data_IF_201014980622
#
_entry.id   IF_201014980622
#
_cell.length_a   1.000
_cell.length_b   1.000
_cell.length_c   1.000
_cell.angle_alpha   90.00
_cell.angle_beta   90.00
_cell.angle_gamma   90.00
#
_symmetry.space_group_name_H-M   'P 1'
#
loop_
_entity.id
_entity.type
_entity.pdbx_description
1 polymer ?
#
# COMPACT_ATOMS: atom_id res chain seq x y z
N UNK A 1 30.38 -19.02 59.33
CA UNK A 1 29.24 -19.30 60.66
C UNK A 1 27.86 -18.78 60.54
N UNK A 2 26.61 -19.77 60.49
CA UNK A 2 25.75 -19.72 61.10
C UNK A 2 24.70 -18.50 60.30
N UNK A 3 24.04 -19.43 59.14
CA UNK A 3 22.91 -20.39 59.10
C UNK A 3 21.77 -19.01 59.93
N UNK A 4 20.39 -19.39 59.37
CA UNK A 4 19.43 -19.67 59.57
C UNK A 4 18.32 -18.87 58.56
N UNK A 5 17.44 -19.54 57.72
CA UNK A 5 16.02 -19.63 57.33
C UNK A 5 14.97 -20.04 58.71
N UNK A 6 13.62 -19.71 58.73
CA UNK A 6 12.68 -20.04 57.75
C UNK A 6 11.29 -19.08 58.09
N UNK A 7 10.55 -18.82 57.27
CA UNK A 7 9.32 -18.83 57.28
C UNK A 7 7.99 -18.32 56.16
N UNK A 8 7.71 -19.97 55.90
CA UNK A 8 6.12 -19.46 55.30
C UNK A 8 5.18 -20.04 56.37
N UNK A 9 4.05 -19.58 56.24
CA UNK A 9 2.72 -19.88 54.83
C UNK A 9 1.77 -19.05 54.76
N UNK A 10 1.07 -19.21 54.21
CA UNK A 10 -0.25 -19.04 54.42
C UNK A 10 -0.91 -17.86 53.43
N UNK A 11 -1.71 -18.55 52.74
CA UNK A 11 -3.55 -18.93 52.55
C UNK A 11 -4.21 -18.07 51.29
N UNK A 12 -4.51 -18.64 50.25
CA UNK A 12 -5.59 -18.19 49.20
C UNK A 12 -7.05 -18.54 49.90
N UNK A 13 -7.89 -18.19 49.44
CA UNK A 13 -8.48 -17.48 48.42
C UNK A 13 -9.65 -16.77 48.08
N UNK A 14 -9.95 -16.15 46.80
CA UNK A 14 -11.16 -16.15 46.37
C UNK A 14 -11.27 -15.09 45.64
N UNK A 15 -11.66 -16.06 44.08
CA UNK A 15 -13.01 -15.84 44.17
C UNK A 15 -13.87 -14.76 43.57
N UNK A 16 -13.94 -13.81 42.92
CA UNK A 16 -14.50 -12.68 42.32
C UNK A 16 -14.14 -12.95 40.38
N UNK A 17 -15.62 -13.58 40.14
CA UNK A 17 -16.08 -13.35 38.48
C UNK A 17 -16.09 -11.99 37.63
N UNK A 18 -15.93 -11.76 36.57
CA UNK A 18 -15.43 -10.69 36.04
C UNK A 18 -17.23 -9.86 35.82
N UNK A 19 -17.07 -8.32 36.00
CA UNK A 19 -18.12 -7.74 35.27
C UNK A 19 -18.18 -7.26 33.25
N UNK A 20 -18.62 -7.96 32.53
CA UNK A 20 -18.79 -7.71 31.39
C UNK A 20 -19.45 -6.19 31.21
N UNK A 21 -18.65 -5.37 30.33
CA UNK A 21 -18.44 -4.43 29.36
C UNK A 21 -17.49 -4.33 28.61
N UNK A 22 -18.09 -4.54 27.77
CA UNK A 22 -17.34 -3.95 26.23
C UNK A 22 -18.03 -2.36 26.33
N UNK A 23 -16.69 -1.82 25.81
CA UNK A 23 -16.58 -0.37 25.68
C UNK A 23 -16.67 -0.68 23.95
N UNK A 24 -18.08 0.44 23.62
CA UNK A 24 -18.04 0.06 21.97
C UNK A 24 -16.86 0.68 21.47
N UNK A 25 -16.08 -0.20 20.35
CA UNK A 25 -15.15 0.27 19.53
C UNK A 25 -16.00 1.56 18.57
N UNK A 26 -15.86 2.81 19.20
CA UNK A 26 -15.20 3.79 18.27
C UNK A 26 -14.47 3.48 16.83
N UNK A 27 -15.22 3.18 15.75
CA UNK A 27 -14.65 2.80 14.53
C UNK A 27 -13.55 4.34 14.60
N UNK A 28 -12.37 3.99 14.38
CA UNK A 28 -11.14 4.80 13.91
C UNK A 28 -11.14 4.71 12.32
N UNK A 29 -11.82 5.56 11.88
CA UNK A 29 -11.78 5.39 10.20
C UNK A 29 -10.16 5.88 9.91
N UNK A 30 -9.11 4.67 10.13
CA UNK A 30 -8.01 4.04 9.29
C UNK A 30 -8.69 4.63 8.09
N UNK A 31 -8.91 5.51 7.34
CA UNK A 31 -8.39 5.66 6.05
C UNK A 31 -6.88 5.59 5.86
N UNK A 32 -6.69 4.19 5.57
CA UNK A 32 -5.92 3.79 4.22
C UNK A 32 -5.78 4.65 3.41
N UNK A 33 -4.39 4.92 3.35
CA UNK A 33 -3.90 5.87 2.27
C UNK A 33 -4.24 4.69 1.00
N UNK A 34 -4.98 4.04 1.06
CA UNK A 34 -5.26 2.78 -0.60
C UNK A 34 -6.37 3.33 -1.10
N UNK A 35 -5.25 4.42 -2.65
CA UNK A 35 -6.11 4.81 -3.51
C UNK A 35 -7.36 3.97 -3.71
N UNK A 36 -8.88 4.45 -4.31
CA UNK A 36 -9.72 3.91 -4.73
C UNK A 36 -9.66 3.68 -5.91
N UNK A 37 -9.06 2.45 -6.26
CA UNK A 37 -9.24 1.58 -7.90
C UNK A 37 -10.39 2.65 -8.85
N UNK A 38 -11.44 2.75 -8.10
CA UNK A 38 -12.52 3.85 -9.27
C UNK A 38 -11.64 4.89 -9.70
N UNK A 39 -10.31 5.46 -8.75
CA UNK A 39 -10.09 6.93 -9.07
C UNK A 39 -9.08 6.92 -10.07
N UNK A 40 -8.30 5.81 -10.31
CA UNK A 40 -7.50 5.90 -11.66
C UNK A 40 -8.10 6.10 -13.29
N UNK A 41 -7.40 6.86 -13.27
CA UNK A 41 -7.64 7.32 -14.69
C UNK A 41 -7.28 6.12 -15.74
N UNK A 42 -8.64 6.18 -16.73
CA UNK A 42 -8.60 5.33 -17.95
C UNK A 42 -7.05 5.16 -18.88
N UNK A 43 -6.58 3.84 -18.51
CA UNK A 43 -5.28 3.06 -18.92
C UNK A 43 -5.10 2.68 -20.18
N UNK A 44 -4.53 2.49 -20.94
CA UNK A 44 -3.88 2.03 -21.99
C UNK A 44 -4.22 0.66 -21.50
N UNK A 45 -5.49 0.08 -22.56
CA UNK A 45 -5.42 -1.31 -22.01
C UNK A 45 -5.56 -1.90 -23.38
N UNK A 46 -4.27 -2.04 -23.74
CA UNK A 46 -3.24 -3.00 -24.72
C UNK A 46 -3.56 -4.60 -24.46
N UNK A 47 -4.03 -4.91 -23.22
CA UNK A 47 -4.43 -6.37 -23.12
C UNK A 47 -5.81 -6.88 -23.50
N UNK A 48 -6.25 -7.65 -24.49
CA UNK A 48 -7.59 -8.18 -24.66
C UNK A 48 -8.18 -8.69 -23.59
N UNK A 49 -9.37 -9.17 -23.56
CA UNK A 49 -10.26 -9.72 -22.08
C UNK A 49 -9.42 -11.02 -22.10
N UNK A 50 -8.70 -11.06 -20.95
CA UNK A 50 -8.15 -12.67 -20.44
C UNK A 50 -9.53 -13.95 -20.11
N UNK A 51 -9.41 -14.74 -20.68
CA UNK A 51 -10.07 -16.15 -20.82
C UNK A 51 -10.69 -16.27 -19.18
N UNK A 52 -11.80 -15.83 -18.51
CA UNK A 52 -12.29 -16.24 -17.73
C UNK A 52 -11.48 -17.55 -16.58
N UNK A 53 -10.94 -17.16 -16.01
CA UNK A 53 -10.31 -18.06 -15.05
C UNK A 53 -11.22 -19.01 -14.06
N UNK A 54 -10.61 -20.93 -14.37
CA UNK A 54 -11.55 -22.13 -14.45
C UNK A 54 -12.03 -21.00 -12.52
N UNK A 55 -13.03 -21.69 -12.30
CA UNK A 55 -13.22 -21.76 -10.38
C UNK A 55 -12.04 -22.08 -9.25
N UNK A 56 -11.41 -23.58 -9.69
CA UNK A 56 -9.90 -23.41 -9.23
C UNK A 56 -8.41 -22.39 -9.13
N UNK A 57 -8.16 -22.06 -10.68
CA UNK A 57 -7.98 -21.14 -10.66
C UNK A 57 -7.76 -19.67 -10.24
N UNK A 58 -9.28 -19.20 -10.67
CA UNK A 58 -9.41 -17.72 -9.91
C UNK A 58 -9.48 -18.30 -8.03
N UNK A 59 -9.32 -18.99 -7.46
CA UNK A 59 -9.07 -18.61 -6.06
C UNK A 59 -7.26 -18.42 -5.77
N UNK A 60 -6.94 -19.33 -6.52
CA UNK A 60 -5.02 -19.09 -6.85
C UNK A 60 -4.76 -17.82 -6.65
N UNK A 61 -5.33 -17.87 -8.27
CA UNK A 61 -4.58 -15.87 -8.70
C UNK A 61 -5.12 -14.83 -7.72
N UNK A 62 -6.68 -14.87 -6.69
CA UNK A 62 -6.62 -14.03 -6.36
C UNK A 62 -6.03 -13.91 -4.81
N UNK A 63 -5.36 -15.11 -4.44
CA UNK A 63 -4.60 -15.54 -3.41
C UNK A 63 -3.31 -14.45 -3.57
N UNK A 64 -2.71 -15.07 -5.35
CA UNK A 64 -1.25 -14.13 -5.84
C UNK A 64 -1.32 -12.86 -5.61
N UNK A 65 -2.84 -12.37 -6.20
CA UNK A 65 -2.99 -10.69 -6.49
C UNK A 65 -2.78 -10.12 -5.28
N UNK A 66 -3.58 -10.57 -4.31
CA UNK A 66 -3.64 -9.92 -2.91
C UNK A 66 -2.09 -10.20 -1.95
N UNK A 67 -1.40 -11.26 -2.47
CA UNK A 67 -0.18 -11.00 -1.73
C UNK A 67 0.85 -10.36 -2.06
N UNK A 68 0.45 -10.11 -3.71
CA UNK A 68 1.20 -8.87 -4.83
C UNK A 68 1.47 -7.63 -4.27
N UNK A 69 -0.36 -7.28 -4.20
CA UNK A 69 -0.52 -5.79 -3.54
C UNK A 69 0.09 -5.38 -2.24
N UNK A 70 0.22 -6.38 -1.36
CA UNK A 70 0.41 -6.90 0.15
C UNK A 70 2.41 -6.32 0.08
N UNK A 71 2.53 -7.29 -0.76
CA UNK A 71 4.15 -6.66 -1.06
C UNK A 71 4.32 -5.36 -1.71
N UNK A 72 3.68 -5.07 -2.50
CA UNK A 72 3.92 -3.46 -3.02
C UNK A 72 3.77 -2.56 -2.37
N UNK A 73 2.93 -3.00 -1.25
CA UNK A 73 2.31 -1.86 -0.25
C UNK A 73 3.58 -1.66 0.92
N UNK A 74 3.94 -3.11 1.37
CA UNK A 74 5.27 -3.27 1.93
C UNK A 74 6.56 -2.69 1.44
N UNK A 75 6.96 -2.61 0.48
CA UNK A 75 8.25 -2.74 -0.29
C UNK A 75 8.02 -0.78 -0.19
N UNK A 76 7.36 0.12 0.11
CA UNK A 76 6.93 1.40 0.12
C UNK A 76 8.26 2.10 -0.99
N UNK A 77 7.86 1.69 -2.17
CA UNK A 77 8.64 2.13 -3.05
C UNK A 77 8.58 0.64 -4.73
N UNK A 78 9.46 1.10 -5.96
CA UNK A 78 9.12 0.64 -6.60
C UNK A 78 9.90 -1.04 -6.77
N UNK A 79 9.34 -2.09 -6.48
CA UNK A 79 9.80 -3.59 -6.73
C UNK A 79 9.86 -3.72 -8.40
N UNK A 80 10.58 -4.18 -9.02
CA UNK A 80 10.89 -4.73 -10.74
C UNK A 80 9.98 -5.56 -10.34
N UNK A 81 9.25 -6.18 -12.28
CA UNK A 81 8.48 -7.09 -12.31
C UNK A 81 9.05 -8.22 -12.43
N UNK A 82 10.29 -8.20 -12.08
CA UNK A 82 10.92 -9.89 -12.08
C UNK A 82 10.91 -9.94 -11.01
N UNK A 83 10.74 -9.27 -9.93
CA UNK A 83 11.33 -9.61 -8.09
C UNK A 83 9.91 -9.75 -7.82
N UNK A 84 8.89 -8.90 -8.16
CA UNK A 84 7.59 -9.38 -7.86
C UNK A 84 6.79 -10.49 -8.46
N UNK A 85 7.76 -11.21 -9.60
CA UNK A 85 7.15 -11.87 -10.49
C UNK A 85 7.84 -13.41 -9.72
N UNK A 86 9.19 -13.34 -9.31
CA UNK A 86 9.91 -14.15 -8.49
C UNK A 86 9.33 -14.51 -7.35
N UNK A 87 8.81 -13.57 -6.28
CA UNK A 87 7.90 -13.42 -5.02
C UNK A 87 6.81 -14.14 -5.27
N UNK A 88 5.95 -14.48 -6.18
CA UNK A 88 4.87 -14.81 -6.80
C UNK A 88 5.00 -16.15 -7.02
N UNK A 89 6.49 -16.73 -7.53
CA UNK A 89 6.54 -18.22 -8.18
C UNK A 89 6.22 -18.26 -9.43
N UNK A 90 6.23 -16.94 -10.22
CA UNK A 90 5.54 -16.87 -11.63
C UNK A 90 6.82 -16.56 -12.59
N UNK A 91 6.41 -16.72 -13.79
CA UNK A 91 7.30 -16.15 -14.90
C UNK A 91 6.87 -14.33 -15.10
N UNK A 92 7.74 -13.56 -15.22
CA UNK A 92 7.18 -12.13 -15.70
C UNK A 92 6.10 -11.58 -15.96
N UNK A 93 6.37 -12.45 -17.23
CA UNK A 93 5.51 -12.19 -18.46
C UNK A 93 3.58 -12.73 -17.96
N UNK A 94 3.67 -14.01 -17.17
CA UNK A 94 2.39 -14.65 -16.98
C UNK A 94 1.94 -13.73 -15.79
N UNK A 95 2.70 -13.60 -14.65
CA UNK A 95 2.99 -12.49 -13.68
C UNK A 95 1.74 -11.23 -14.18
N UNK A 96 2.74 -10.46 -14.98
CA UNK A 96 1.91 -9.18 -15.57
C UNK A 96 0.57 -9.36 -16.44
N UNK A 97 0.51 -10.29 -16.86
CA UNK A 97 -1.16 -10.83 -17.30
C UNK A 97 -2.30 -11.00 -16.60
N UNK A 98 -1.92 -11.60 -15.40
CA UNK A 98 -2.67 -12.03 -14.47
C UNK A 98 -2.92 -11.04 -13.57
N UNK A 99 -1.84 -10.06 -13.26
CA UNK A 99 -2.30 -9.01 -12.50
C UNK A 99 -2.98 -7.82 -13.08
N UNK A 100 -2.99 -7.78 -14.14
CA UNK A 100 -3.33 -6.51 -15.27
C UNK A 100 -4.86 -7.22 -15.37
N UNK A 101 -5.48 -8.14 -15.54
CA UNK A 101 -7.07 -8.60 -16.00
C UNK A 101 -7.37 -9.14 -14.60
N UNK A 102 -6.67 -8.87 -13.14
CA UNK A 102 -7.36 -8.88 -11.41
C UNK A 102 -7.43 -7.18 -11.22
N UNK A 103 -6.38 -6.43 -11.94
CA UNK A 103 -6.42 -5.20 -11.03
C UNK A 103 -6.76 -4.01 -12.15
N UNK A 104 -6.77 -4.46 -13.49
CA UNK A 104 -6.76 -3.56 -14.59
C UNK A 104 -6.28 -2.34 -15.14
N UNK A 105 -4.75 -2.76 -14.70
CA UNK A 105 -3.99 -1.85 -15.06
C UNK A 105 -2.19 -2.75 -14.48
N UNK A 106 -1.18 -2.50 -15.15
CA UNK A 106 0.20 -3.25 -14.94
C UNK A 106 0.49 -3.09 -13.63
N UNK A 107 1.52 -3.71 -13.10
CA UNK A 107 1.64 -3.81 -11.87
C UNK A 107 2.81 -2.33 -11.81
N UNK A 108 3.67 -1.92 -12.66
CA UNK A 108 4.01 -1.12 -13.07
C UNK A 108 3.14 0.20 -12.59
N UNK A 109 2.03 0.24 -13.28
CA UNK A 109 1.07 1.45 -13.50
C UNK A 109 0.65 1.69 -12.06
N UNK A 110 0.13 0.19 -11.30
CA UNK A 110 0.18 0.80 -10.23
C UNK A 110 0.70 1.13 -8.81
N UNK A 111 2.05 0.85 -9.19
CA UNK A 111 3.13 1.22 -8.18
C UNK A 111 3.14 2.90 -8.52
N UNK A 112 3.33 3.04 -9.82
CA UNK A 112 3.17 4.72 -9.72
C UNK A 112 2.31 5.81 -9.32
N UNK A 113 0.83 4.79 -9.00
CA UNK A 113 -0.43 5.01 -8.60
C UNK A 113 0.16 5.37 -7.19
N UNK A 114 0.68 4.62 -6.83
CA UNK A 114 0.19 4.81 -4.90
C UNK A 114 1.67 5.45 -4.87
N UNK A 115 2.80 5.44 -5.60
CA UNK A 115 4.22 6.35 -5.34
C UNK A 115 3.27 8.06 -5.50
N UNK A 116 2.37 8.64 -6.62
CA UNK A 116 2.02 9.35 -6.58
C UNK A 116 1.20 9.97 -5.20
N UNK A 117 0.08 8.90 -4.83
CA UNK A 117 -0.65 9.22 -4.02
C UNK A 117 0.42 9.67 -2.32
N UNK A 118 1.59 9.20 -2.17
CA UNK A 118 2.25 9.01 -1.38
C UNK A 118 2.71 10.59 -1.19
N UNK A 119 3.45 10.73 -1.93
CA UNK A 119 3.70 12.30 -3.16
C UNK A 119 2.49 13.47 -2.31
N UNK A 120 1.65 13.11 -2.81
CA UNK A 120 0.43 14.05 -3.10
C UNK A 120 0.24 14.08 -0.99
N UNK A 121 0.13 13.13 -0.58
CA UNK A 121 -0.30 13.39 1.13
C UNK A 121 0.92 14.09 1.78
N UNK A 122 2.65 13.45 1.31
CA UNK A 122 3.47 14.47 1.60
C UNK A 122 3.48 16.25 1.49
N UNK A 123 2.94 16.41 0.23
CA UNK A 123 3.48 17.45 -0.40
C UNK A 123 2.17 18.41 0.87
N UNK A 124 0.76 18.10 0.80
CA UNK A 124 -0.64 18.28 1.76
C UNK A 124 -0.26 18.57 2.92
N UNK A 125 1.00 17.81 3.38
CA UNK A 125 1.30 17.97 4.65
C UNK A 125 2.38 19.19 4.89
N UNK A 126 3.09 19.73 3.47
CA UNK A 126 4.08 21.16 3.74
C UNK A 126 5.21 20.44 3.54
N UNK A 127 5.62 19.29 3.34
CA UNK A 127 7.40 18.59 3.48
C UNK A 127 7.33 19.07 1.95
N UNK A 128 8.74 19.39 2.17
CA UNK A 128 9.39 19.84 0.20
C UNK A 128 9.54 18.38 -0.53
N UNK A 129 9.72 19.06 -1.55
CA UNK A 129 9.69 18.19 -3.09
C UNK A 129 10.73 17.08 -2.62
N UNK A 130 12.30 17.29 -2.32
CA UNK A 130 13.09 16.28 -1.86
C UNK A 130 12.17 14.86 -1.09
N UNK A 131 11.73 15.54 0.21
CA UNK A 131 11.14 14.81 1.37
C UNK A 131 10.21 14.11 0.48
N UNK A 132 8.79 14.77 -0.20
CA UNK A 132 8.14 14.00 -1.06
C UNK A 132 8.11 13.27 -1.71
N UNK A 133 9.58 13.00 -2.72
CA UNK A 133 9.77 12.19 -3.14
C UNK A 133 10.51 11.27 -2.92
N UNK A 134 11.55 10.91 -1.48
CA UNK A 134 11.75 10.28 -0.60
C UNK A 134 10.52 9.32 0.28
N UNK A 135 9.32 9.57 0.64
CA UNK A 135 7.98 9.76 0.98
C UNK A 135 7.17 8.37 -0.26
N UNK A 136 7.56 8.90 -1.55
CA UNK A 136 6.65 7.72 -1.98
C UNK A 136 7.52 6.55 -3.38
N UNK A 137 8.85 6.75 -2.16
CA UNK A 137 10.29 5.55 -2.90
C UNK A 137 10.59 5.96 -4.12
N UNK A 138 10.72 7.00 -4.36
CA UNK A 138 11.37 7.10 -5.99
C UNK A 138 12.76 8.05 -5.79
N UNK A 139 13.69 7.68 -6.55
CA UNK A 139 14.99 8.11 -6.61
C UNK A 139 15.28 9.47 -6.33
N UNK A 140 14.69 10.75 -6.42
CA UNK A 140 14.75 11.99 -7.03
C UNK A 140 13.66 12.67 -7.29
N UNK A 141 13.74 13.83 -7.01
CA UNK A 141 13.13 14.96 -7.35
C UNK A 141 12.34 14.74 -8.57
N UNK A 142 13.79 14.77 -9.66
CA UNK A 142 12.91 14.96 -11.22
C UNK A 142 11.72 13.24 -11.68
N UNK A 143 12.38 11.81 -10.63
CA UNK A 143 11.37 11.21 -11.13
C UNK A 143 9.82 11.59 -10.33
N UNK A 144 10.01 12.79 -8.73
CA UNK A 144 8.46 13.07 -8.74
C UNK A 144 7.56 14.08 -10.37
N UNK A 145 8.59 14.48 -10.36
CA UNK A 145 8.81 15.75 -11.26
C UNK A 145 7.74 14.87 -12.95
N UNK A 146 8.31 14.03 -13.12
CA UNK A 146 8.13 13.38 -14.34
C UNK A 146 6.40 12.56 -14.03
N UNK A 147 6.40 11.90 -12.91
CA UNK A 147 5.15 11.43 -12.57
C UNK A 147 4.27 12.30 -12.40
N UNK A 148 4.30 13.75 -11.76
CA UNK A 148 3.18 14.63 -11.46
C UNK A 148 3.05 14.89 -12.91
N UNK A 149 3.80 15.70 -13.50
CA UNK A 149 3.33 16.22 -15.07
C UNK A 149 2.73 14.57 -15.55
N UNK A 150 2.98 13.88 -15.30
CA UNK A 150 1.76 12.16 -16.61
C UNK A 150 0.71 12.30 -15.69
N UNK A 151 0.70 12.26 -14.68
CA UNK A 151 -0.67 12.18 -14.06
C UNK A 151 -1.18 13.36 -13.58
N UNK A 152 -1.02 14.93 -13.08
CA UNK A 152 -1.36 15.68 -12.78
C UNK A 152 -1.44 16.70 -14.10
N UNK A 153 -0.90 16.15 -14.78
CA UNK A 153 -0.20 17.94 -16.10
C UNK A 153 0.26 18.90 -15.24
N UNK A 154 0.56 18.78 -13.90
CA UNK A 154 1.08 20.14 -13.43
C UNK A 154 2.48 19.37 -12.55
N UNK A 155 3.38 20.44 -12.51
CA UNK A 155 4.70 20.07 -11.43
C UNK A 155 4.26 20.18 -9.74
N UNK A 156 4.98 19.21 -9.15
CA UNK A 156 4.93 18.88 -7.80
C UNK A 156 4.61 20.29 -7.01
N UNK A 157 5.65 21.56 -7.45
CA UNK A 157 5.31 22.44 -6.50
C UNK A 157 4.31 23.51 -6.89
N UNK A 158 3.45 23.33 -8.19
CA UNK A 158 2.37 23.73 -8.64
C UNK A 158 1.23 23.25 -7.72
N UNK A 159 1.33 21.60 -7.66
CA UNK A 159 0.13 21.40 -7.14
C UNK A 159 0.29 21.49 -6.02
N UNK A 160 0.96 21.64 -4.86
CA UNK A 160 1.57 21.71 -3.19
C UNK A 160 0.74 23.29 -3.14
N UNK A 161 0.46 24.08 -4.52
CA UNK A 161 -0.04 25.43 -4.15
C UNK A 161 -1.14 25.61 -4.36
N UNK A 162 -1.89 24.42 -4.60
CA UNK A 162 -3.30 24.07 -5.14
C UNK A 162 -3.53 24.58 -6.80
N UNK A 163 -2.45 24.60 -7.61
CA UNK A 163 -2.69 24.86 -9.09
C UNK A 163 -2.08 26.53 -9.39
N UNK A 164 -2.27 27.17 -8.30
CA UNK A 164 -1.74 28.39 -8.46
C UNK A 164 -0.49 28.73 -9.70
N UNK A 165 -1.12 29.76 -10.83
CA UNK A 165 0.09 29.91 -11.62
C UNK A 165 -0.64 28.72 -12.78
N UNK A 166 -1.22 28.12 -13.07
CA UNK A 166 -1.56 27.71 -14.24
C UNK A 166 -2.81 28.82 -14.85
N UNK A 167 -2.55 29.13 -16.05
CA UNK A 167 -3.18 29.85 -17.50
C UNK A 167 -3.91 29.08 -17.88
N UNK A 168 -5.35 28.93 -18.15
CA UNK A 168 -6.05 27.96 -18.80
C UNK A 168 -6.39 28.48 -20.41
#
# INVERSE_FOLDING_TARGET
MTATSPGRPGTAPSDAAPPRSAPARSGGDRSDGRPDPAAMPPGDHAAGPAPDPDPPEAGYHYNVIRRALDEIDAAGGALSLEDLAARMGMSPGHFQRVFSAWVGVSPKRYQQYLALGHAKAALAARRSTPEAADAAGLSGTGRLHDLFLRWEAMSPGTWARGGAGLEI
#
